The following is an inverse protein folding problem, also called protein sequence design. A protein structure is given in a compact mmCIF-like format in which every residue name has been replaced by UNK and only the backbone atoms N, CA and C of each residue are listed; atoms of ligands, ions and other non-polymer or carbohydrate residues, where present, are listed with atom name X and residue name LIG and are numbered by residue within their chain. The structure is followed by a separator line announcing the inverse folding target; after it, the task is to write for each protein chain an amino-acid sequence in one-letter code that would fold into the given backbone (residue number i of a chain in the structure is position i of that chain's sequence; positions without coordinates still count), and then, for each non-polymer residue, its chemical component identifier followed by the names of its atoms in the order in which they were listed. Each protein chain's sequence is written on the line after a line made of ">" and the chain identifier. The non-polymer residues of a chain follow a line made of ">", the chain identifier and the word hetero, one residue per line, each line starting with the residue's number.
data_IF_294946804285
#
_entry.id   IF_294946804285
#
_cell.length_a   1.000
_cell.length_b   1.000
_cell.length_c   1.000
_cell.angle_alpha   90.00
_cell.angle_beta   90.00
_cell.angle_gamma   90.00
#
_symmetry.space_group_name_H-M   'P 1'
#
loop_
_entity.id
_entity.type
_entity.pdbx_description
1 polymer ?
#
# COMPACT_ATOMS: atom_id res chain seq x y z
N UNK A 1 -2.29 -9.20 17.34
CA UNK A 1 -1.18 -8.85 16.73
C UNK A 1 -0.45 -9.63 15.36
N UNK A 2 -0.52 -8.78 14.65
CA UNK A 2 -0.08 -8.97 13.10
C UNK A 2 1.47 -10.32 13.30
N UNK A 3 1.71 -11.21 12.28
CA UNK A 3 3.15 -11.58 12.44
C UNK A 3 4.28 -10.88 11.42
N UNK A 4 3.49 -10.95 10.34
CA UNK A 4 4.17 -10.18 9.20
C UNK A 4 2.99 -9.07 9.13
N UNK A 5 4.35 -8.44 8.49
CA UNK A 5 3.81 -6.89 7.57
C UNK A 5 4.54 -7.40 6.10
N UNK A 6 3.82 -6.85 4.78
CA UNK A 6 4.77 -7.10 3.68
C UNK A 6 4.41 -6.20 2.91
N UNK A 7 5.44 -5.11 2.35
CA UNK A 7 5.28 -3.83 1.93
C UNK A 7 6.02 -3.88 0.19
N UNK A 8 5.08 -3.78 -0.90
CA UNK A 8 5.17 -3.52 -2.22
C UNK A 8 5.56 -2.11 -2.31
N UNK A 9 6.51 -1.24 -2.87
CA UNK A 9 6.39 -0.60 -4.09
C UNK A 9 5.80 -0.83 -5.67
N UNK A 10 4.84 -0.06 -5.88
CA UNK A 10 4.42 -0.72 -6.90
C UNK A 10 5.42 0.80 -7.60
N UNK A 11 6.71 -0.45 -8.37
CA UNK A 11 7.45 0.15 -9.12
C UNK A 11 6.90 -0.23 -10.46
N UNK A 12 6.85 0.91 -11.52
CA UNK A 12 6.66 0.83 -12.75
C UNK A 12 7.82 -0.21 -13.36
N UNK A 13 7.42 -1.38 -14.04
CA UNK A 13 8.49 -1.90 -14.89
C UNK A 13 8.92 -1.11 -15.57
N UNK A 14 9.80 -1.33 -16.03
CA UNK A 14 11.24 -0.06 -16.96
C UNK A 14 10.82 -0.28 -18.26
N UNK A 15 9.72 0.23 -18.65
CA UNK A 15 10.23 0.20 -20.31
C UNK A 15 10.27 2.03 -20.70
N UNK A 16 11.93 1.83 -21.50
CA UNK A 16 12.59 2.35 -22.21
C UNK A 16 12.37 4.12 -22.95
N UNK A 17 13.40 4.86 -22.52
CA UNK A 17 13.69 6.28 -22.21
C UNK A 17 13.33 7.07 -24.01
N UNK A 18 12.34 7.76 -24.00
CA UNK A 18 13.30 8.72 -25.12
C UNK A 18 13.25 10.33 -24.96
N UNK A 19 14.11 10.60 -24.84
CA UNK A 19 14.89 12.07 -24.83
C UNK A 19 14.22 13.03 -25.75
N UNK A 20 13.99 14.33 -25.59
CA UNK A 20 14.20 15.52 -26.70
C UNK A 20 14.36 17.27 -25.57
N UNK A 21 15.14 18.15 -26.06
CA UNK A 21 15.73 19.09 -25.16
C UNK A 21 15.20 20.40 -25.69
N UNK A 22 15.10 21.00 -24.65
CA UNK A 22 15.81 22.53 -24.47
C UNK A 22 14.67 23.75 -24.34
N UNK A 23 14.52 24.84 -23.67
CA UNK A 23 14.06 25.79 -23.33
C UNK A 23 14.36 26.06 -22.00
N UNK A 24 15.01 27.38 -21.70
CA UNK A 24 15.63 28.26 -21.09
C UNK A 24 14.77 29.12 -20.96
N UNK A 25 13.40 28.90 -19.59
CA UNK A 25 12.80 30.19 -19.30
C UNK A 25 13.23 30.32 -18.00
N UNK A 26 13.99 31.95 -17.43
CA UNK A 26 14.42 32.66 -16.53
C UNK A 26 13.46 32.23 -15.26
N UNK A 27 14.17 31.36 -14.13
CA UNK A 27 13.44 30.74 -12.68
C UNK A 27 13.04 32.26 -12.25
N UNK A 28 12.08 32.65 -11.83
CA UNK A 28 11.55 33.58 -10.77
C UNK A 28 11.30 32.33 -9.68
N UNK A 29 12.72 32.17 -8.89
CA UNK A 29 11.85 31.86 -7.46
C UNK A 29 10.75 32.98 -6.83
N UNK A 30 9.49 32.44 -6.80
CA UNK A 30 8.48 32.49 -6.48
C UNK A 30 8.73 31.99 -4.32
N UNK A 31 9.39 32.28 -3.52
CA UNK A 31 9.07 31.52 -2.22
C UNK A 31 7.57 31.61 -2.02
N UNK A 32 7.01 30.45 -1.97
CA UNK A 32 5.37 30.59 -1.89
C UNK A 32 5.46 28.57 -1.73
N UNK A 33 6.55 27.82 -1.04
CA UNK A 33 6.43 26.74 -0.63
C UNK A 33 5.58 26.16 0.54
N UNK A 34 4.16 26.49 0.18
CA UNK A 34 3.75 26.04 1.30
C UNK A 34 3.27 24.15 1.35
N UNK A 35 4.17 24.12 2.39
CA UNK A 35 4.64 22.31 2.28
C UNK A 35 3.54 21.73 1.56
N UNK A 36 3.75 21.29 0.04
CA UNK A 36 2.57 20.42 -0.62
C UNK A 36 2.58 19.29 0.64
N UNK A 37 1.62 18.64 1.46
CA UNK A 37 1.37 17.47 1.27
C UNK A 37 1.24 16.57 1.01
N UNK A 38 2.57 15.56 1.11
CA UNK A 38 2.67 14.61 0.05
C UNK A 38 1.36 13.40 -0.07
N UNK A 39 0.65 12.45 -0.93
CA UNK A 39 0.09 11.72 -0.86
C UNK A 39 0.70 10.04 -0.81
N UNK A 40 0.20 9.23 -0.30
CA UNK A 40 0.91 7.87 -0.44
C UNK A 40 -0.83 7.23 -0.50
N UNK A 41 -0.91 6.73 -1.76
CA UNK A 41 -2.29 5.92 -2.13
C UNK A 41 -1.95 4.30 -1.86
N UNK A 42 -2.81 3.82 -1.09
CA UNK A 42 -2.23 2.52 -0.16
C UNK A 42 -3.46 1.70 -0.83
N UNK A 43 -3.13 0.18 -0.97
CA UNK A 43 -3.50 -0.65 -1.17
C UNK A 43 -3.29 -1.89 0.19
N UNK A 44 -4.47 -2.44 0.08
CA UNK A 44 -4.58 -3.30 1.59
C UNK A 44 -5.14 -4.30 1.41
N UNK A 45 -4.41 -5.88 1.28
CA UNK A 45 -4.73 -7.28 1.43
C UNK A 45 -4.73 -7.42 3.00
N UNK A 46 -5.09 -8.85 3.50
CA UNK A 46 -5.71 -9.46 4.45
C UNK A 46 -5.15 -10.73 3.65
N UNK A 47 -4.45 -11.52 4.02
CA UNK A 47 -4.43 -12.95 3.58
C UNK A 47 -5.16 -13.90 4.16
N UNK A 48 -5.39 -15.13 3.89
CA UNK A 48 -6.45 -16.42 4.40
C UNK A 48 -5.96 -16.73 5.81
N UNK A 49 -4.97 -17.08 5.80
CA UNK A 49 -4.35 -17.15 7.40
C UNK A 49 -4.90 -16.35 8.44
N UNK A 50 -4.66 -14.85 8.13
CA UNK A 50 -4.80 -13.98 8.76
C UNK A 50 -6.49 -13.73 8.85
N UNK A 51 -7.10 -13.70 8.05
CA UNK A 51 -8.87 -14.09 7.72
C UNK A 51 -9.60 -15.13 8.39
N UNK A 52 -9.15 -16.36 8.57
CA UNK A 52 -9.41 -17.32 9.52
C UNK A 52 -9.14 -17.27 10.38
N UNK A 53 -8.02 -16.69 11.18
CA UNK A 53 -7.66 -16.75 12.55
C UNK A 53 -8.53 -16.20 13.31
N UNK A 54 -8.91 -14.64 12.42
CA UNK A 54 -10.27 -13.87 13.10
C UNK A 54 -11.39 -13.89 12.61
N UNK A 55 -11.86 -14.48 11.75
CA UNK A 55 -13.00 -15.01 11.53
C UNK A 55 -13.56 -15.95 12.43
N UNK A 56 -12.37 -17.71 12.56
CA UNK A 56 -12.97 -18.68 13.17
C UNK A 56 -12.45 -18.91 14.86
N UNK A 57 -11.40 -18.11 14.69
CA UNK A 57 -10.79 -17.85 16.09
C UNK A 57 -11.18 -17.15 17.27
N UNK A 58 -11.30 -15.59 16.40
CA UNK A 58 -11.73 -14.63 17.07
C UNK A 58 -13.26 -14.08 17.03
N UNK A 59 -13.61 -14.85 16.18
CA UNK A 59 -15.41 -14.50 15.76
C UNK A 59 -15.36 -13.02 15.20
N UNK A 60 -14.50 -12.44 14.78
CA UNK A 60 -14.68 -11.43 13.93
C UNK A 60 -15.36 -11.08 13.04
N UNK A 61 -16.59 -10.22 12.75
CA UNK A 61 -16.86 -9.81 11.67
C UNK A 61 -16.18 -9.36 10.60
N UNK A 62 -16.28 -9.55 9.19
CA UNK A 62 -15.35 -8.84 8.25
C UNK A 62 -15.69 -6.98 8.35
N UNK A 63 -16.76 -6.71 9.02
CA UNK A 63 -16.95 -4.85 9.73
C UNK A 63 -15.35 -4.84 10.36
N UNK A 64 -15.99 -5.56 11.32
CA UNK A 64 -14.75 -5.44 12.43
C UNK A 64 -13.28 -5.06 12.48
N UNK A 65 -12.57 -6.53 11.35
CA UNK A 65 -11.81 -6.50 10.69
C UNK A 65 -11.15 -5.83 9.76
N UNK A 66 -12.36 -4.63 9.29
CA UNK A 66 -11.81 -3.55 8.27
C UNK A 66 -12.03 -2.41 9.14
N UNK A 67 -12.45 -2.45 10.40
CA UNK A 67 -12.51 -1.29 11.69
C UNK A 67 -11.39 -1.13 12.58
N UNK A 68 -11.05 -2.28 12.57
CA UNK A 68 -9.20 -3.12 13.21
C UNK A 68 -8.18 -2.55 12.24
N UNK A 69 -8.43 -2.57 11.11
CA UNK A 69 -7.17 -2.09 9.81
C UNK A 69 -7.28 -0.52 9.71
N UNK A 70 -8.88 -0.18 9.78
CA UNK A 70 -8.51 1.45 9.62
C UNK A 70 -8.20 2.01 10.57
N UNK A 71 -8.27 1.42 11.96
CA UNK A 71 -7.89 2.19 13.15
C UNK A 71 -6.00 2.13 13.63
N UNK A 72 -5.57 0.66 12.78
CA UNK A 72 -4.19 0.68 12.86
C UNK A 72 -3.12 1.58 11.70
N UNK A 73 -3.75 1.61 10.39
CA UNK A 73 -3.84 2.87 9.32
C UNK A 73 -3.83 4.41 9.92
N UNK A 74 -4.44 4.85 10.97
CA UNK A 74 -5.00 5.84 11.67
C UNK A 74 -4.05 6.45 12.86
N UNK A 75 -3.30 5.21 13.51
CA UNK A 75 -2.38 5.28 14.20
C UNK A 75 -1.28 5.86 13.51
N UNK A 76 -0.80 4.60 12.08
CA UNK A 76 0.47 4.89 11.44
C UNK A 76 0.61 6.43 11.40
N UNK A 77 -0.53 6.87 10.42
CA UNK A 77 -1.23 8.41 9.87
C UNK A 77 -0.71 9.40 11.15
N UNK A 78 -1.11 9.05 12.31
CA UNK A 78 -0.32 10.13 13.54
C UNK A 78 1.25 9.82 13.90
N UNK A 79 1.56 8.92 13.38
CA UNK A 79 2.96 8.79 13.68
C UNK A 79 3.75 9.26 12.45
N UNK A 80 3.65 9.63 11.39
CA UNK A 80 3.94 10.18 9.94
C UNK A 80 2.99 11.83 10.03
N UNK A 81 2.49 12.28 10.78
CA UNK A 81 2.50 13.52 10.99
C UNK A 81 2.72 13.84 11.88
N UNK A 82 3.39 13.01 12.43
CA UNK A 82 4.74 13.59 14.30
C UNK A 82 5.83 14.62 13.84
N UNK A 83 5.95 15.78 14.90
CA UNK A 83 6.91 16.92 13.61
C UNK A 83 8.06 16.61 13.89
N UNK A 84 8.48 15.66 14.29
CA UNK A 84 10.06 15.27 13.60
C UNK A 84 10.47 15.06 12.72
N UNK A 85 9.26 14.63 11.70
CA UNK A 85 9.25 14.49 10.34
C UNK A 85 8.83 15.66 9.51
N UNK A 86 10.12 16.18 8.88
CA UNK A 86 9.90 17.58 8.26
C UNK A 86 9.50 17.20 7.05
N UNK A 87 8.69 16.15 6.82
CA UNK A 87 7.67 15.94 5.60
C UNK A 87 6.33 15.40 6.11
N UNK A 88 5.26 16.77 5.92
CA UNK A 88 3.70 15.93 5.79
C UNK A 88 3.16 15.00 4.85
N UNK A 89 3.23 13.79 5.51
CA UNK A 89 2.15 12.68 4.64
C UNK A 89 0.93 12.49 4.75
N UNK A 90 0.16 12.32 3.96
CA UNK A 90 -1.14 11.88 3.70
C UNK A 90 -1.17 10.11 3.07
N UNK A 91 -1.39 9.14 4.21
CA UNK A 91 -2.18 8.18 3.56
C UNK A 91 -2.90 7.76 3.48
N UNK A 92 -3.39 7.27 2.24
CA UNK A 92 -5.04 6.89 1.91
C UNK A 92 -5.07 5.66 1.15
N UNK A 93 -6.27 5.24 2.23
CA UNK A 93 -6.61 3.57 1.54
C UNK A 93 -7.48 4.01 0.37
N UNK A 94 -7.19 3.44 -0.46
CA UNK A 94 -8.07 3.53 -1.80
C UNK A 94 -8.48 2.15 -2.20
N UNK A 95 -8.04 0.97 -1.63
CA UNK A 95 -8.24 -0.07 -1.94
C UNK A 95 -7.76 -1.36 -0.49
N UNK A 96 -9.21 -1.59 -0.29
CA UNK A 96 -8.86 -2.46 1.39
C UNK A 96 -9.37 -4.29 0.63
N UNK A 97 -8.70 -5.08 0.55
CA UNK A 97 -9.54 -6.29 0.06
C UNK A 97 -9.19 -7.54 0.97
N UNK A 98 -10.32 -8.38 1.60
CA UNK A 98 -9.58 -9.68 2.23
C UNK A 98 -10.29 -10.63 1.35
N UNK A 99 -9.32 -12.13 1.55
CA UNK A 99 -8.76 -13.01 0.90
C UNK A 99 -9.47 -14.07 1.66
N UNK A 100 -10.64 -13.97 1.49
CA UNK A 100 -11.65 -15.32 2.10
C UNK A 100 -11.25 -16.88 1.49
N UNK A 101 -12.19 -17.92 1.83
CA UNK A 101 -12.05 -19.07 1.53
C UNK A 101 -12.17 -19.25 -0.38
N UNK A 102 -11.34 -19.90 -0.88
CA UNK A 102 -11.83 -19.84 -2.32
C UNK A 102 -11.72 -18.70 -3.07
N UNK A 103 -11.21 -17.10 -2.43
CA UNK A 103 -10.33 -16.16 -3.29
C UNK A 103 -9.50 -16.21 -3.90
N UNK A 104 -8.99 -16.07 -5.02
CA UNK A 104 -7.98 -16.31 -5.11
C UNK A 104 -6.47 -15.24 -4.72
N UNK A 105 -5.86 -15.57 -4.57
CA UNK A 105 -4.46 -14.48 -3.60
C UNK A 105 -3.52 -14.63 -3.69
N UNK A 106 -1.59 -14.35 -3.74
CA UNK A 106 -0.51 -14.70 -3.97
C UNK A 106 -0.49 -16.25 -3.32
N UNK A 107 0.60 -16.72 -3.91
CA UNK A 107 0.83 -18.37 -3.59
C UNK A 107 1.63 -17.81 -2.14
N UNK A 108 1.47 -19.10 -0.99
CA UNK A 108 1.78 -18.37 -0.07
C UNK A 108 3.03 -19.18 0.34
N UNK A 109 3.70 -19.72 -0.60
CA UNK A 109 4.97 -20.25 -1.01
C UNK A 109 5.65 -21.46 0.34
N UNK A 110 4.30 -22.16 0.85
CA UNK A 110 4.75 -22.99 1.95
C UNK A 110 5.47 -22.49 3.46
N UNK A 111 5.34 -20.70 3.24
CA UNK A 111 5.75 -20.32 4.37
C UNK A 111 6.84 -19.48 4.23
N UNK A 112 7.62 -19.58 3.07
CA UNK A 112 8.62 -18.64 3.03
C UNK A 112 8.43 -17.49 2.87
N UNK A 113 9.17 -16.29 3.65
CA UNK A 113 8.65 -15.10 3.82
C UNK A 113 9.43 -14.34 2.75
N UNK A 114 10.54 -14.67 2.11
CA UNK A 114 11.25 -13.75 0.71
C UNK A 114 10.43 -14.09 -0.53
N UNK A 115 10.36 -15.07 -1.02
CA UNK A 115 9.20 -15.87 -1.88
C UNK A 115 7.88 -15.68 -1.71
N UNK A 116 7.20 -15.68 -0.42
CA UNK A 116 6.46 -15.02 -0.43
C UNK A 116 5.72 -13.33 -0.60
N UNK A 117 6.92 -12.66 -0.41
CA UNK A 117 6.79 -11.17 -0.37
C UNK A 117 6.91 -11.46 -2.35
N UNK A 118 8.02 -11.40 -2.63
CA UNK A 118 8.22 -11.85 -3.90
C UNK A 118 6.53 -11.88 -5.10
N UNK A 119 5.72 -12.93 -4.40
CA UNK A 119 4.39 -13.51 -4.98
C UNK A 119 3.82 -12.64 -4.48
N UNK A 120 3.57 -11.59 -3.52
CA UNK A 120 2.49 -10.89 -3.44
C UNK A 120 3.21 -9.41 -4.05
N UNK A 121 4.11 -8.95 -4.56
CA UNK A 121 4.38 -8.00 -5.26
C UNK A 121 4.06 -8.48 -6.41
N UNK A 122 4.43 -9.55 -7.05
CA UNK A 122 4.12 -9.93 -8.52
C UNK A 122 2.18 -10.13 -8.47
N UNK A 123 1.69 -10.64 -7.65
CA UNK A 123 0.21 -10.50 -7.57
C UNK A 123 -0.42 -9.22 -7.68
N UNK A 124 -0.18 -8.42 -6.55
CA UNK A 124 -0.41 -7.01 -6.71
C UNK A 124 -0.19 -6.23 -7.92
N UNK A 125 0.79 -6.10 -8.63
CA UNK A 125 1.47 -5.68 -9.51
C UNK A 125 0.20 -5.81 -10.78
N UNK A 126 -0.11 -7.23 -10.91
CA UNK A 126 -0.98 -7.56 -11.61
C UNK A 126 -2.24 -6.98 -11.96
N UNK A 127 -2.58 -6.23 -10.48
CA UNK A 127 -3.74 -5.81 -10.35
C UNK A 127 -3.85 -4.30 -10.28
N UNK A 128 -2.72 -3.56 -10.16
CA UNK A 128 -2.28 -2.04 -10.01
C UNK A 128 -2.80 -1.81 -11.52
N UNK A 129 -4.13 -0.97 -11.69
CA UNK A 129 -4.30 -0.11 -12.97
C UNK A 129 -3.20 0.17 -13.03
N UNK A 130 -3.58 1.06 -14.65
CA UNK A 130 -2.61 2.17 -15.18
C UNK A 130 -2.31 3.16 -13.70
N UNK A 131 -1.06 3.90 -14.18
CA UNK A 131 -0.46 5.03 -13.67
C UNK A 131 -2.00 6.72 -13.60
N UNK A 132 -2.68 6.83 -14.89
CA UNK A 132 -3.07 7.46 -15.20
C UNK A 132 -4.40 7.14 -14.28
N UNK A 133 -4.87 6.14 -13.94
CA UNK A 133 -5.84 5.70 -12.96
C UNK A 133 -6.18 6.21 -11.49
N UNK A 134 -7.39 6.57 -10.67
CA UNK A 134 -7.67 7.42 -9.65
C UNK A 134 -7.48 5.95 -9.03
N UNK A 135 -7.69 4.83 -9.35
CA UNK A 135 -7.63 3.48 -8.39
C UNK A 135 -6.07 3.55 -8.50
N UNK A 136 -5.07 3.67 -8.77
CA UNK A 136 -3.40 3.10 -9.03
C UNK A 136 -3.40 3.31 -7.61
N UNK A 137 -2.27 2.58 -6.85
CA UNK A 137 -1.75 3.08 -5.69
C UNK A 137 -0.41 2.73 -5.85
N UNK A 138 0.11 3.65 -5.14
CA UNK A 138 1.77 4.01 -4.92
C UNK A 138 2.34 2.61 -4.17
N UNK A 139 1.70 1.91 -3.52
CA UNK A 139 1.71 1.01 -2.04
C UNK A 139 0.61 -0.17 -1.82
N UNK A 140 1.26 -1.57 -1.88
CA UNK A 140 0.36 -2.48 -1.71
C UNK A 140 0.62 -2.74 -0.39
N UNK A 141 0.19 -3.60 0.53
CA UNK A 141 0.37 -3.93 2.32
C UNK A 141 -0.34 -5.22 2.24
N UNK A 142 0.41 -6.03 2.26
CA UNK A 142 -0.30 -7.41 2.84
C UNK A 142 -0.04 -7.72 4.03
N UNK A 143 -0.92 -7.92 4.67
CA UNK A 143 -1.39 -8.26 6.41
C UNK A 143 -1.36 -9.89 6.70
N UNK A 144 -0.28 -10.34 7.54
CA UNK A 144 -0.55 -12.42 7.30
C UNK A 144 -0.06 -12.14 9.03
N UNK A 145 -0.77 -13.46 9.19
CA UNK A 145 -0.95 -14.09 10.47
C UNK A 145 -0.70 -15.42 11.15
#
# INVERSE_FOLDING_TARGET
>A
MFKSLFLCLAVVSPHESTGETFGKKRIRRSSSDSELRKVIETAIYVDYPLYHKLSVKKKQSVAEMQDTILAILNEVQLIYNYQSLKTKFKIVVIKLEIISEGKEGPDAADGDIDLYLDNFCSWQSSKNPPINSELHWDHALMLSG
#
